data_IF_786024075768
#
_entry.id   IF_786024075768
#
_cell.length_a   1.000
_cell.length_b   1.000
_cell.length_c   1.000
_cell.angle_alpha   90.00
_cell.angle_beta   90.00
_cell.angle_gamma   90.00
#
_symmetry.space_group_name_H-M   'P 1'
#
loop_
_entity.id
_entity.type
_entity.pdbx_description
1 polymer ?
#
# COMPACT_ATOMS: atom_id res chain seq x y z
N UNK A 1 16.34 24.25 -25.94
CA UNK A 1 15.71 24.22 -27.02
C UNK A 1 14.93 24.82 -27.20
N UNK A 2 14.61 25.96 -27.95
CA UNK A 2 13.65 27.18 -28.26
C UNK A 2 12.18 26.61 -28.40
N UNK A 3 10.60 27.11 -27.80
CA UNK A 3 9.25 26.75 -27.81
C UNK A 3 9.53 25.74 -29.51
N UNK A 4 9.89 27.17 -30.56
CA UNK A 4 10.22 27.04 -31.87
C UNK A 4 10.12 25.25 -32.69
N UNK A 5 11.98 25.72 -32.24
CA UNK A 5 12.49 23.87 -32.39
C UNK A 5 11.92 22.87 -31.85
N UNK A 6 10.88 22.76 -30.76
CA UNK A 6 10.16 21.65 -30.68
C UNK A 6 9.02 21.90 -31.22
N UNK A 7 8.15 22.69 -31.62
CA UNK A 7 7.22 22.33 -32.08
C UNK A 7 6.90 21.75 -33.58
N UNK A 8 8.52 22.23 -34.28
CA UNK A 8 8.68 22.04 -35.50
C UNK A 8 9.39 20.39 -35.69
N UNK A 9 9.58 19.70 -34.34
CA UNK A 9 9.83 18.50 -34.67
C UNK A 9 8.91 17.83 -34.22
N UNK A 10 8.06 18.43 -33.57
CA UNK A 10 6.61 17.58 -32.92
C UNK A 10 6.13 17.53 -34.49
N UNK A 11 6.09 18.41 -35.26
CA UNK A 11 5.21 18.15 -36.55
C UNK A 11 5.56 17.28 -37.54
N UNK A 12 7.02 16.73 -37.69
CA UNK A 12 7.86 15.80 -38.43
C UNK A 12 7.61 14.56 -37.53
N UNK A 13 7.09 14.14 -36.57
CA UNK A 13 7.32 12.83 -35.62
C UNK A 13 5.91 12.70 -35.25
N UNK A 14 4.49 13.71 -35.49
CA UNK A 14 3.22 13.32 -35.30
C UNK A 14 2.71 12.64 -35.93
N UNK A 15 2.51 12.34 -37.33
CA UNK A 15 2.04 11.69 -38.22
C UNK A 15 2.57 9.83 -38.18
N UNK A 16 4.24 10.03 -37.09
CA UNK A 16 4.89 8.85 -36.86
C UNK A 16 4.29 8.34 -35.28
N UNK A 17 4.32 9.61 -34.47
CA UNK A 17 3.48 9.09 -32.78
C UNK A 17 2.10 8.91 -32.71
N UNK A 18 1.78 7.69 -32.56
CA UNK A 18 0.36 7.26 -32.36
C UNK A 18 0.27 7.64 -30.72
N UNK A 19 -0.48 8.28 -30.48
CA UNK A 19 -0.64 8.47 -29.17
C UNK A 19 -1.30 7.06 -28.85
N UNK A 20 -0.59 5.85 -28.16
CA UNK A 20 -1.01 5.00 -27.00
C UNK A 20 -1.66 5.22 -25.81
N UNK A 21 -3.04 6.00 -25.73
CA UNK A 21 -3.44 5.31 -24.93
C UNK A 21 -3.66 4.40 -24.36
N UNK A 22 -2.44 3.64 -23.33
CA UNK A 22 -2.24 2.74 -22.57
C UNK A 22 -3.83 2.74 -21.49
N UNK A 23 -4.71 2.55 -22.31
CA UNK A 23 -5.69 2.49 -21.18
C UNK A 23 -5.39 1.03 -20.58
N UNK A 24 -5.22 1.12 -19.35
CA UNK A 24 -4.79 -0.18 -18.76
C UNK A 24 -6.51 -0.94 -18.44
N UNK A 25 -6.80 -2.04 -18.44
CA UNK A 25 -8.19 -1.98 -18.16
C UNK A 25 -8.33 -2.33 -16.62
N UNK A 26 -9.03 -1.04 -15.87
CA UNK A 26 -9.83 -1.31 -15.04
C UNK A 26 -9.66 -2.27 -14.45
N UNK A 27 -8.03 -2.48 -13.22
CA UNK A 27 -8.66 -3.81 -12.42
C UNK A 27 -9.83 -3.48 -11.52
N UNK A 28 -10.28 -4.63 -11.18
CA UNK A 28 -11.28 -5.27 -10.50
C UNK A 28 -11.30 -4.59 -9.09
N UNK A 29 -12.38 -4.34 -8.61
CA UNK A 29 -12.44 -3.51 -7.34
C UNK A 29 -11.87 -4.55 -6.31
N UNK A 30 -12.21 -5.33 -6.13
CA UNK A 30 -11.52 -6.57 -4.98
C UNK A 30 -9.57 -6.64 -5.42
N UNK A 31 -9.35 -6.49 -6.81
CA UNK A 31 -7.90 -6.84 -7.07
C UNK A 31 -7.29 -5.51 -6.53
N UNK A 32 -7.66 -4.22 -7.11
CA UNK A 32 -7.36 -2.95 -6.58
C UNK A 32 -7.13 -2.87 -5.08
N UNK A 33 -7.87 -3.28 -4.25
CA UNK A 33 -8.37 -3.44 -2.51
C UNK A 33 -7.11 -4.36 -2.27
N UNK A 34 -6.91 -5.45 -2.96
CA UNK A 34 -5.82 -6.44 -2.43
C UNK A 34 -4.88 -6.22 -2.33
N UNK A 35 -4.14 -5.00 -3.61
CA UNK A 35 -3.23 -4.48 -4.17
C UNK A 35 -2.67 -3.28 -3.15
N UNK A 36 -3.99 -2.51 -2.87
CA UNK A 36 -4.11 -1.28 -2.38
C UNK A 36 -3.30 -2.02 -0.59
N UNK A 37 -4.38 -2.75 -0.26
CA UNK A 37 -4.02 -3.20 1.25
C UNK A 37 -2.87 -3.90 1.44
N UNK A 38 -2.13 -4.71 0.46
CA UNK A 38 -0.26 -5.31 0.10
C UNK A 38 0.25 -3.87 0.63
N UNK A 39 -0.06 -2.76 -0.05
CA UNK A 39 0.76 -1.99 0.00
C UNK A 39 1.14 -1.04 1.18
N UNK A 40 -0.41 -0.94 1.69
CA UNK A 40 -0.45 -0.05 3.17
C UNK A 40 0.35 -0.68 4.21
N UNK A 41 0.54 -2.48 3.99
CA UNK A 41 0.59 -3.16 5.21
C UNK A 41 2.17 -3.04 4.96
N UNK A 42 2.35 -3.08 3.78
CA UNK A 42 4.23 -3.27 3.16
C UNK A 42 4.95 -1.71 4.25
N UNK A 43 4.04 -0.74 3.52
CA UNK A 43 4.62 0.61 3.63
C UNK A 43 4.55 0.78 5.11
N UNK A 44 3.56 0.12 6.14
CA UNK A 44 3.54 0.26 7.53
C UNK A 44 4.21 -0.11 8.26
N UNK A 45 4.98 -1.35 8.14
CA UNK A 45 5.95 -2.31 8.53
C UNK A 45 7.09 -2.00 8.28
N UNK A 46 7.50 -1.93 6.67
CA UNK A 46 8.64 -1.44 6.09
C UNK A 46 9.57 -0.20 6.52
N UNK A 47 8.13 0.99 7.27
CA UNK A 47 8.29 2.35 7.60
C UNK A 47 9.09 2.03 9.30
N UNK A 48 8.09 1.20 9.95
CA UNK A 48 8.50 1.26 11.31
C UNK A 48 9.71 0.24 11.72
N UNK A 49 10.08 -0.88 10.64
CA UNK A 49 11.20 -1.28 10.68
C UNK A 49 12.60 -0.73 10.46
N UNK A 50 12.26 0.17 9.58
CA UNK A 50 13.44 1.50 8.88
C UNK A 50 13.61 2.05 10.21
N UNK A 51 12.58 2.60 10.78
CA UNK A 51 12.91 3.32 11.84
C UNK A 51 13.39 2.46 13.21
N UNK A 52 12.79 1.98 13.52
CA UNK A 52 12.67 0.79 14.74
C UNK A 52 13.69 -0.30 14.26
N UNK A 53 15.31 0.06 14.24
CA UNK A 53 16.34 -1.10 13.64
C UNK A 53 15.79 -2.51 14.32
N UNK A 54 15.79 -2.52 15.37
CA UNK A 54 15.49 -3.90 16.65
C UNK A 54 14.52 -4.54 15.86
N UNK A 55 13.68 -4.41 15.20
CA UNK A 55 12.91 -5.35 13.87
C UNK A 55 13.28 -5.98 13.57
N UNK A 56 14.45 -5.48 12.47
CA UNK A 56 14.97 -5.72 11.57
C UNK A 56 16.20 -7.17 11.30
N UNK A 57 16.23 -6.95 12.97
CA UNK A 57 17.21 -8.65 13.61
C UNK A 57 16.35 -9.37 14.09
N UNK A 58 17.13 -10.35 14.69
CA UNK A 58 17.05 -11.51 15.30
C UNK A 58 16.61 -10.81 16.93
N UNK A 59 15.40 -10.84 17.55
CA UNK A 59 15.15 -10.07 18.81
C UNK A 59 15.34 -11.24 20.47
N UNK A 60 16.72 -10.87 20.65
CA UNK A 60 17.29 -11.80 21.61
C UNK A 60 16.13 -11.97 23.01
N UNK A 61 14.93 -12.02 22.79
CA UNK A 61 14.04 -11.41 23.93
C UNK A 61 13.11 -13.11 24.19
N UNK A 62 12.14 -13.17 25.30
CA UNK A 62 11.13 -14.40 25.21
C UNK A 62 10.13 -13.37 24.75
N UNK A 63 9.09 -14.11 23.76
CA UNK A 63 8.11 -13.60 23.21
C UNK A 63 7.50 -12.73 23.58
N UNK A 64 6.98 -12.60 25.05
CA UNK A 64 6.37 -12.10 26.21
C UNK A 64 6.89 -10.67 26.71
N UNK A 65 7.99 -10.70 25.98
CA UNK A 65 8.87 -9.53 26.32
C UNK A 65 8.86 -8.88 24.53
N UNK A 66 8.84 -9.19 23.90
CA UNK A 66 8.49 -8.64 22.41
C UNK A 66 7.58 -7.95 22.22
N UNK A 67 6.11 -7.98 22.85
CA UNK A 67 5.12 -7.78 22.48
C UNK A 67 5.32 -6.36 23.03
N UNK A 68 5.96 -6.08 24.07
CA UNK A 68 6.51 -4.91 25.11
C UNK A 68 7.24 -4.01 23.69
N UNK A 69 7.83 -4.62 22.95
CA UNK A 69 8.82 -3.50 21.76
C UNK A 69 7.72 -3.25 21.38
N UNK A 70 7.32 -4.36 20.41
CA UNK A 70 5.83 -3.93 19.20
C UNK A 70 5.03 -2.79 19.61
N UNK A 71 4.87 -2.82 21.13
CA UNK A 71 3.94 -1.90 21.46
C UNK A 71 4.24 -0.49 21.39
N UNK A 72 5.23 -0.62 22.25
CA UNK A 72 6.33 0.67 22.41
C UNK A 72 6.73 1.19 21.12
N UNK A 73 6.93 0.68 19.73
CA UNK A 73 7.08 1.10 18.73
C UNK A 73 5.86 2.05 18.33
N UNK A 74 5.17 1.16 18.09
CA UNK A 74 3.61 1.96 17.31
C UNK A 74 3.60 2.79 18.28
N UNK A 75 3.52 2.97 19.39
CA UNK A 75 3.61 4.66 20.63
C UNK A 75 4.33 5.21 19.99
N UNK A 76 5.23 5.33 20.42
CA UNK A 76 6.64 6.15 19.91
C UNK A 76 5.99 6.56 18.32
N UNK A 77 6.17 5.49 17.36
CA UNK A 77 5.56 5.71 15.99
C UNK A 77 4.59 6.96 15.71
N UNK A 78 3.55 6.68 16.56
CA UNK A 78 2.20 7.28 16.11
C UNK A 78 2.45 9.05 17.22
N UNK A 79 3.31 8.89 18.23
CA UNK A 79 3.87 10.15 19.10
C UNK A 79 4.52 10.92 18.38
N UNK A 80 5.34 10.41 17.16
CA UNK A 80 6.32 10.97 16.01
C UNK A 80 5.67 11.40 15.00
N UNK A 81 4.59 10.77 14.76
CA UNK A 81 4.01 11.35 13.42
C UNK A 81 2.75 12.47 13.62
N UNK A 82 2.59 12.66 15.10
CA UNK A 82 1.62 14.02 15.39
C UNK A 82 2.55 15.02 15.15
N UNK A 83 3.61 14.97 15.84
CA UNK A 83 5.06 16.16 15.88
C UNK A 83 4.90 16.69 14.21
N UNK A 84 5.31 15.49 13.33
CA UNK A 84 6.28 15.67 12.19
C UNK A 84 5.34 15.72 10.70
N UNK A 85 4.87 16.41 10.46
CA UNK A 85 3.49 15.95 8.96
C UNK A 85 4.55 15.68 7.60
N UNK A 86 6.32 15.10 7.86
CA UNK A 86 6.61 14.96 6.60
C UNK A 86 6.79 13.33 5.92
N UNK A 87 5.34 12.41 6.57
CA UNK A 87 5.28 11.32 6.83
C UNK A 87 5.32 11.00 5.18
N UNK A 88 4.51 11.60 4.37
CA UNK A 88 3.82 11.18 2.98
C UNK A 88 5.22 11.16 2.06
N UNK A 89 6.54 11.71 2.30
CA UNK A 89 7.76 11.56 0.71
C UNK A 89 8.40 10.47 1.78
N UNK A 90 8.02 9.45 2.65
CA UNK A 90 8.82 8.68 3.50
C UNK A 90 7.93 7.15 2.73
N UNK A 91 6.55 7.14 2.42
CA UNK A 91 5.84 6.03 2.22
C UNK A 91 5.83 6.05 0.99
N UNK A 92 5.58 4.42 -0.06
CA UNK A 92 5.32 4.24 -1.44
C UNK A 92 3.93 4.63 -1.67
N UNK A 93 4.46 5.59 -3.05
CA UNK A 93 3.22 6.50 -3.51
C UNK A 93 3.14 5.98 -4.87
N UNK A 94 1.91 6.37 -5.82
CA UNK A 94 1.91 6.19 -7.15
C UNK A 94 1.79 7.08 -7.90
N UNK A 95 2.71 7.00 -9.49
CA UNK A 95 2.55 7.92 -10.41
C UNK A 95 1.42 7.89 -10.78
N UNK A 96 1.02 9.24 -11.98
CA UNK A 96 0.55 8.98 -12.54
C UNK A 96 0.19 8.14 -14.18
N UNK A 97 0.91 7.50 -13.78
CA UNK A 97 1.01 6.26 -14.63
C UNK A 97 0.61 4.75 -14.32
N UNK A 98 0.09 4.81 -12.62
CA UNK A 98 0.40 3.70 -11.92
C UNK A 98 1.30 2.65 -11.13
N UNK A 99 2.50 3.81 -11.81
CA UNK A 99 3.76 2.75 -11.53
C UNK A 99 4.07 2.96 -10.14
N UNK A 100 4.63 2.66 -8.95
CA UNK A 100 4.75 2.57 -8.00
C UNK A 100 6.07 3.30 -7.83
N UNK A 101 6.45 4.53 -7.42
CA UNK A 101 7.53 5.31 -6.72
C UNK A 101 7.67 4.82 -4.95
N UNK A 102 8.83 4.40 -5.29
CA UNK A 102 9.58 3.72 -3.98
C UNK A 102 9.89 5.42 -2.71
N UNK A 103 8.91 4.42 -1.26
CA UNK A 103 9.44 5.62 -0.23
C UNK A 103 10.53 5.85 0.10
N UNK A 104 10.69 6.95 0.74
CA UNK A 104 12.07 7.06 1.37
C UNK A 104 12.72 5.95 2.37
N UNK A 105 11.65 5.16 3.01
CA UNK A 105 12.14 4.28 3.50
C UNK A 105 12.55 3.24 3.46
N UNK A 106 12.84 2.78 2.34
CA UNK A 106 13.83 1.37 1.06
C UNK A 106 14.51 2.19 1.15
N UNK A 107 15.33 3.34 0.91
CA UNK A 107 16.32 4.19 1.14
C UNK A 107 17.29 3.86 2.52
N UNK A 108 16.50 4.30 3.23
CA UNK A 108 16.98 4.42 4.69
C UNK A 108 17.50 2.61 5.46
N UNK A 109 16.92 1.74 4.08
CA UNK A 109 17.49 0.05 4.48
C UNK A 109 18.90 0.24 4.05
N UNK A 110 19.27 0.55 3.01
CA UNK A 110 20.49 0.53 2.10
C UNK A 110 21.77 1.19 2.71
N UNK A 111 21.57 2.51 4.27
CA UNK A 111 22.17 3.11 4.40
C UNK A 111 23.15 2.29 5.50
N UNK A 112 22.82 1.06 6.10
CA UNK A 112 23.76 0.32 7.36
C UNK A 112 24.73 0.09 6.61
N UNK A 113 25.59 0.02 7.19
CA UNK A 113 26.93 -0.61 7.04
C UNK A 113 27.20 -1.91 7.43
N UNK A 114 27.01 -2.78 7.13
CA UNK A 114 27.54 -4.09 7.37
C UNK A 114 26.64 -5.05 7.17
N UNK A 115 25.61 -5.06 6.74
CA UNK A 115 24.82 -6.04 6.96
C UNK A 115 23.48 -5.18 6.20
N UNK A 116 23.33 -5.66 4.63
CA UNK A 116 21.68 -5.18 4.35
C UNK A 116 20.73 -5.35 4.86
N UNK A 117 20.19 -4.89 5.28
CA UNK A 117 18.99 -4.44 6.37
C UNK A 117 17.38 -4.89 5.31
N UNK A 118 18.08 -4.82 4.04
CA UNK A 118 17.15 -5.90 2.85
C UNK A 118 17.47 -7.10 2.72
N UNK A 119 18.10 -7.63 3.68
CA UNK A 119 18.35 -9.10 3.33
C UNK A 119 17.29 -10.03 4.05
N UNK A 120 16.40 -9.15 4.89
CA UNK A 120 16.03 -9.33 6.30
C UNK A 120 14.29 -8.74 5.89
N UNK A 121 13.80 -8.28 4.60
CA UNK A 121 12.71 -7.79 4.16
C UNK A 121 12.34 -7.74 3.34
N UNK A 122 11.47 -9.08 2.68
CA UNK A 122 11.01 -9.67 1.53
C UNK A 122 9.68 -8.71 1.38
N UNK A 123 9.79 -8.86 -0.45
CA UNK A 123 8.18 -8.49 -0.52
C UNK A 123 7.17 -9.35 0.11
N UNK A 124 5.81 -8.96 0.54
CA UNK A 124 4.63 -10.16 0.69
C UNK A 124 4.91 -10.95 -0.76
N UNK A 125 4.93 -12.28 -0.60
CA UNK A 125 4.72 -12.88 -1.68
C UNK A 125 3.35 -13.21 -1.65
N UNK A 126 2.87 -13.30 -2.74
CA UNK A 126 1.53 -13.81 -3.69
C UNK A 126 1.18 -14.84 -2.40
N UNK A 127 0.63 -15.68 -1.92
CA UNK A 127 0.20 -16.91 -1.56
C UNK A 127 -0.08 -17.71 -2.65
N UNK A 128 0.52 -18.39 -2.94
CA UNK A 128 -0.44 -19.77 -4.53
C UNK A 128 -1.41 -20.12 -4.14
N UNK A 129 -1.76 -20.54 -2.14
CA UNK A 129 -3.01 -20.94 -2.09
C UNK A 129 -3.85 -19.72 -2.02
N UNK A 130 -5.15 -19.72 -2.02
CA UNK A 130 -6.21 -19.16 -2.62
C UNK A 130 -6.89 -19.20 -1.50
N UNK A 131 -6.72 -19.70 -0.28
CA UNK A 131 -7.22 -20.48 0.95
C UNK A 131 -6.79 -19.62 2.16
N UNK A 132 -7.39 -18.78 2.23
CA UNK A 132 -7.72 -18.29 3.86
C UNK A 132 -8.29 -18.77 5.02
N UNK A 133 -8.32 -18.98 5.99
CA UNK A 133 -8.92 -19.55 7.23
C UNK A 133 -10.24 -19.10 7.09
N UNK A 134 -11.36 -19.18 7.63
CA UNK A 134 -12.87 -18.88 7.63
C UNK A 134 -12.73 -17.99 8.42
N UNK A 135 -11.87 -17.97 9.26
CA UNK A 135 -11.92 -16.85 10.72
C UNK A 135 -11.26 -15.77 9.91
N UNK A 136 -10.47 -15.84 9.10
CA UNK A 136 -9.17 -14.85 8.48
C UNK A 136 -10.87 -13.96 7.39
N UNK A 137 -11.52 -15.21 6.68
CA UNK A 137 -12.92 -14.39 6.00
C UNK A 137 -13.68 -13.70 6.72
N UNK A 138 -13.60 -13.93 7.66
CA UNK A 138 -14.87 -13.10 8.94
C UNK A 138 -14.04 -11.95 9.21
N UNK A 139 -13.41 -12.13 9.95
CA UNK A 139 -12.30 -10.62 10.14
C UNK A 139 -12.05 -9.62 9.16
N UNK A 140 -11.79 -10.44 7.92
CA UNK A 140 -11.48 -9.21 6.65
C UNK A 140 -12.92 -8.93 6.27
N UNK A 141 -13.99 -9.51 6.24
CA UNK A 141 -15.52 -8.98 5.81
C UNK A 141 -15.57 -8.24 7.16
N UNK A 142 -15.60 -8.33 8.06
CA UNK A 142 -16.17 -7.52 9.32
C UNK A 142 -15.52 -6.07 8.71
N UNK A 143 -14.19 -5.83 9.27
CA UNK A 143 -13.60 -4.49 8.42
C UNK A 143 -13.64 -4.12 7.52
N UNK A 144 -13.90 -4.67 6.15
CA UNK A 144 -14.17 -3.91 5.12
C UNK A 144 -15.94 -3.81 4.94
N UNK A 145 -16.63 -4.35 5.81
CA UNK A 145 -18.01 -3.56 6.69
C UNK A 145 -17.57 -2.15 6.82
N UNK A 146 -17.58 -2.39 7.96
CA UNK A 146 -16.87 -1.48 8.92
C UNK A 146 -16.40 -0.08 8.76
N UNK A 147 -15.69 -0.37 7.78
CA UNK A 147 -14.53 0.94 6.84
C UNK A 147 -15.77 1.25 5.62
N UNK A 148 -16.43 0.80 5.18
CA UNK A 148 -17.79 0.99 4.34
C UNK A 148 -18.75 1.70 5.03
N UNK A 149 -19.08 1.76 6.41
CA UNK A 149 -20.14 2.37 7.21
C UNK A 149 -19.50 3.75 7.67
N UNK A 150 -20.86 4.79 7.28
CA UNK A 150 -20.41 5.86 7.76
C UNK A 150 -19.34 6.27 9.23
N UNK A 151 -19.02 4.93 10.10
CA UNK A 151 -19.02 4.89 11.62
C UNK A 151 -17.44 5.04 10.91
N UNK A 152 -17.13 4.16 9.93
CA UNK A 152 -15.85 3.82 9.63
C UNK A 152 -15.13 4.09 8.55
N UNK A 153 -16.07 4.71 7.45
CA UNK A 153 -15.22 5.86 6.53
C UNK A 153 -14.12 6.71 6.60
N UNK A 154 -13.04 7.11 6.30
CA UNK A 154 -12.35 8.27 6.42
C UNK A 154 -12.17 9.44 5.03
N UNK A 155 -11.82 10.76 5.46
CA UNK A 155 -12.52 11.10 4.39
C UNK A 155 -11.80 11.36 2.86
N UNK A 156 -10.74 10.95 3.10
CA UNK A 156 -10.15 10.75 1.50
C UNK A 156 -10.84 9.73 1.06
N UNK A 157 -11.01 8.32 1.35
CA UNK A 157 -11.29 7.00 1.18
C UNK A 157 -11.51 7.34 -0.25
N UNK A 158 -12.67 8.18 -0.53
CA UNK A 158 -13.44 7.91 -2.06
C UNK A 158 -13.27 9.08 -2.99
N UNK A 159 -11.85 10.22 -2.12
CA UNK A 159 -11.08 10.92 -3.65
C UNK A 159 -9.95 10.25 -4.19
N UNK A 160 -9.94 9.49 -4.06
CA UNK A 160 -9.12 8.00 -4.85
C UNK A 160 -9.41 7.75 -6.41
N UNK A 161 -8.97 8.02 -7.23
CA UNK A 161 -8.90 8.02 -8.38
C UNK A 161 -10.15 6.44 -9.22
N UNK A 162 -10.37 6.52 -9.65
CA UNK A 162 -11.53 5.05 -9.97
C UNK A 162 -12.40 4.24 -8.86
N UNK A 163 -12.46 5.05 -7.93
CA UNK A 163 -13.02 4.39 -6.65
C UNK A 163 -14.33 4.57 -6.66
N UNK A 164 -15.67 4.23 -6.36
CA UNK A 164 -16.61 4.11 -6.45
C UNK A 164 -17.32 4.04 -4.90
N UNK A 165 -18.08 4.68 -4.23
CA UNK A 165 -18.43 4.51 -3.29
C UNK A 165 -19.96 3.34 -3.35
N UNK A 166 -20.59 3.70 -4.59
CA UNK A 166 -21.59 2.51 -4.88
C UNK A 166 -21.36 1.43 -5.04
N UNK A 167 -20.58 1.12 -5.90
CA UNK A 167 -20.04 -0.04 -6.26
C UNK A 167 -19.19 -0.60 -5.43
N UNK A 168 -18.32 -0.63 -4.66
CA UNK A 168 -18.13 -1.03 -2.97
C UNK A 168 -18.90 -1.30 -2.08
N UNK A 169 -19.91 -0.32 -2.36
CA UNK A 169 -21.42 -0.84 -1.18
C UNK A 169 -22.21 -2.36 -1.72
N UNK A 170 -22.15 -2.18 -3.10
CA UNK A 170 -22.82 -3.20 -3.79
C UNK A 170 -22.46 -4.16 -3.80
N UNK A 171 -20.88 -4.82 -4.16
CA UNK A 171 -19.96 -5.55 -2.94
C UNK A 171 -20.18 -6.08 -2.35
N UNK A 172 -20.06 -5.58 -1.08
CA UNK A 172 -20.07 -5.29 0.14
C UNK A 172 -21.77 -6.36 0.17
N UNK A 173 -22.81 -5.57 -0.05
CA UNK A 173 -23.97 -6.76 -0.15
C UNK A 173 -23.89 -7.87 -0.92
N UNK A 174 -23.24 -7.77 -1.51
CA UNK A 174 -23.28 -9.75 -2.70
C UNK A 174 -22.87 -10.57 -2.19
N UNK A 175 -21.42 -10.16 -1.19
CA UNK A 175 -20.40 -10.56 -0.42
C UNK A 175 -21.08 -11.15 0.97
N UNK A 176 -21.97 -10.66 1.27
CA UNK A 176 -22.96 -11.19 2.83
C UNK A 176 -24.23 -11.57 2.50
N UNK A 177 -24.26 -12.07 1.08
CA UNK A 177 -25.39 -12.87 0.83
C UNK A 177 -24.79 -14.10 0.23
N UNK A 178 -23.79 -14.48 -0.06
CA UNK A 178 -23.31 -15.69 -0.57
C UNK A 178 -23.12 -16.17 0.93
N UNK A 179 -23.78 -17.94 1.14
CA UNK A 179 -23.16 -18.46 2.24
C UNK A 179 -21.83 -19.03 1.97
N UNK A 180 -20.91 -18.95 3.27
CA UNK A 180 -19.64 -19.17 3.19
C UNK A 180 -19.58 -20.81 2.60
N UNK A 181 -19.77 -21.11 1.14
CA UNK A 181 -19.66 -22.67 0.96
C UNK A 181 -18.43 -23.23 1.60
N UNK A 182 -18.71 -24.34 2.65
CA UNK A 182 -17.55 -25.33 2.78
C UNK A 182 -16.57 -26.20 1.79
#
# INVERSE_FOLDING_TARGET
MTPRNFDLLLSYVETDVTRQYVVREPLEPCERLAIALRRCVENAFGITAALWRILLRTIPLRPKNVDFIIKAACILHNFLTVENTQTQAYMDSEDRFGNIVAGRWRQNLHGVQGNDAMQHFFPLESTHSRNFASDAAEVRNLFASYFCSAAGEVPWQWAQLGVSQEKAMGSLQTQLLQPLHR
#
